data_IF_584826155140
#
_entry.id   IF_584826155140
#
_cell.length_a   1.000
_cell.length_b   1.000
_cell.length_c   1.000
_cell.angle_alpha   90.00
_cell.angle_beta   90.00
_cell.angle_gamma   90.00
#
_symmetry.space_group_name_H-M   'P 1'
#
loop_
_entity.id
_entity.type
_entity.pdbx_description
1 polymer ?
#
# COMPACT_ATOMS: atom_id res chain seq x y z
N UNK A 1 5.23 26.21 -4.98
CA UNK A 1 4.73 24.52 -5.44
C UNK A 1 3.45 24.00 -4.63
N UNK A 2 2.50 24.09 -5.11
CA UNK A 2 1.63 24.11 -3.82
C UNK A 2 1.54 22.30 -4.74
N UNK A 3 1.65 21.06 -3.16
CA UNK A 3 1.38 19.55 -3.38
C UNK A 3 -0.32 20.05 -3.40
N UNK A 4 -0.59 19.35 -4.14
CA UNK A 4 -1.96 19.38 -4.05
C UNK A 4 -2.23 18.06 -3.58
N UNK A 5 -3.04 18.10 -2.23
CA UNK A 5 -2.83 16.65 -1.78
C UNK A 5 -3.98 16.29 -2.52
N UNK A 6 -3.99 14.93 -2.38
CA UNK A 6 -4.76 14.15 -3.67
C UNK A 6 -6.05 14.21 -2.89
N UNK A 7 -6.88 14.52 -4.13
CA UNK A 7 -8.48 14.46 -3.75
C UNK A 7 -8.77 13.22 -3.12
N UNK A 8 -9.37 12.92 -1.81
CA UNK A 8 -9.50 11.46 -1.64
C UNK A 8 -10.84 10.81 -1.68
N UNK A 9 -10.49 9.94 -3.35
CA UNK A 9 -11.55 9.41 -3.69
C UNK A 9 -12.10 7.90 -3.25
N UNK A 10 -13.35 7.58 -3.69
CA UNK A 10 -13.71 6.07 -2.71
C UNK A 10 -13.36 5.14 -4.06
N UNK A 11 -12.60 4.16 -3.52
CA UNK A 11 -12.62 2.88 -4.43
C UNK A 11 -13.92 2.60 -5.29
N UNK A 12 -13.97 2.43 -6.66
CA UNK A 12 -15.08 2.27 -6.76
C UNK A 12 -14.90 0.56 -7.56
N UNK A 13 -16.14 0.14 -7.67
CA UNK A 13 -16.54 -1.48 -7.14
C UNK A 13 -16.02 -2.58 -8.42
N UNK A 14 -15.20 -1.21 -9.68
CA UNK A 14 -14.30 -2.61 -10.60
C UNK A 14 -13.16 -2.25 -10.94
N UNK A 15 -12.39 -1.50 -9.45
CA UNK A 15 -11.08 -0.89 -9.55
C UNK A 15 -10.57 -2.00 -9.43
N UNK A 16 -9.16 -2.03 -9.63
CA UNK A 16 -8.06 -3.42 -9.38
C UNK A 16 -7.37 -2.93 -8.29
N UNK A 17 -7.55 -3.73 -6.82
CA UNK A 17 -7.05 -3.52 -5.92
C UNK A 17 -5.74 -4.50 -5.57
N UNK A 18 -5.13 -3.84 -4.75
CA UNK A 18 -4.31 -4.63 -4.26
C UNK A 18 -3.88 -4.74 -2.43
N UNK A 19 -3.39 -5.79 -1.91
CA UNK A 19 -3.20 -5.66 -0.41
C UNK A 19 -1.98 -5.14 -0.12
N UNK A 20 -1.84 -4.77 0.63
CA UNK A 20 -0.46 -4.37 1.51
C UNK A 20 0.85 -5.07 1.27
N UNK A 21 0.62 -6.48 1.04
CA UNK A 21 1.50 -7.43 0.75
C UNK A 21 1.64 -7.54 -0.76
N UNK A 22 0.80 -7.32 -1.43
CA UNK A 22 1.02 -7.66 -2.97
C UNK A 22 1.76 -6.11 -3.25
N UNK A 23 1.10 -5.00 -2.58
CA UNK A 23 2.39 -3.51 -2.99
C UNK A 23 3.62 -3.48 -2.44
N UNK A 24 3.96 -4.23 -1.05
CA UNK A 24 5.16 -4.36 -0.57
C UNK A 24 6.13 -5.38 -1.87
N UNK A 25 6.05 -6.50 -2.15
CA UNK A 25 6.40 -7.24 -3.11
C UNK A 25 6.74 -6.40 -4.57
N UNK A 26 5.77 -5.80 -4.83
CA UNK A 26 5.69 -4.99 -6.06
C UNK A 26 7.01 -3.48 -5.83
N UNK A 27 6.53 -3.20 -4.86
CA UNK A 27 7.68 -2.02 -4.69
C UNK A 27 9.31 -2.69 -4.66
N UNK A 28 9.38 -3.96 -4.16
CA UNK A 28 10.88 -4.69 -3.85
C UNK A 28 11.33 -5.20 -4.90
N UNK A 29 10.25 -5.60 -6.14
CA UNK A 29 10.63 -6.00 -7.52
C UNK A 29 10.88 -4.61 -8.21
N UNK A 30 10.66 -3.55 -7.92
CA UNK A 30 11.16 -1.92 -8.32
C UNK A 30 11.96 -1.69 -7.91
N UNK A 31 12.04 -1.43 -6.74
CA UNK A 31 13.65 -1.08 -6.00
C UNK A 31 14.70 -1.35 -5.55
N UNK A 32 14.22 -2.99 -5.48
CA UNK A 32 15.07 -4.05 -4.48
C UNK A 32 15.36 -3.90 -3.14
N UNK A 33 14.16 -3.03 -2.58
CA UNK A 33 14.30 -2.48 -1.29
C UNK A 33 13.16 -3.41 -0.64
N UNK A 34 13.23 -4.94 0.61
CA UNK A 34 12.77 -5.67 1.33
C UNK A 34 11.83 -4.57 2.26
N UNK A 35 10.49 -4.32 2.33
CA UNK A 35 9.86 -4.10 3.50
C UNK A 35 8.65 -4.92 3.70
N UNK A 36 8.40 -4.87 4.80
CA UNK A 36 7.83 -5.65 6.03
C UNK A 36 6.16 -4.93 5.32
N UNK A 37 5.01 -5.42 4.93
CA UNK A 37 3.75 -5.16 4.53
C UNK A 37 3.18 -4.48 4.78
N UNK A 38 3.30 -4.16 6.99
CA UNK A 38 2.83 -3.47 7.49
C UNK A 38 3.41 -1.61 6.98
N UNK A 39 4.75 -1.41 6.36
CA UNK A 39 4.38 -0.21 6.00
C UNK A 39 4.14 0.56 5.07
N UNK A 40 3.48 -0.69 3.89
CA UNK A 40 2.47 -0.08 2.83
C UNK A 40 1.30 0.25 3.62
N UNK A 41 0.55 -0.40 4.39
CA UNK A 41 -0.71 -0.12 5.04
C UNK A 41 -0.42 1.36 6.07
N UNK A 42 0.77 1.71 6.81
CA UNK A 42 0.87 2.85 7.46
C UNK A 42 1.38 3.78 6.91
N UNK A 43 1.90 3.71 5.07
CA UNK A 43 1.79 4.74 3.90
C UNK A 43 0.63 5.41 3.71
N UNK A 44 -0.11 4.48 3.38
CA UNK A 44 -1.79 4.53 2.89
C UNK A 44 -2.64 4.92 4.03
N UNK A 45 -2.05 4.75 5.45
CA UNK A 45 -2.98 5.54 6.51
C UNK A 45 -2.75 6.94 6.60
N UNK A 46 -1.25 7.06 6.72
CA UNK A 46 -0.59 8.82 6.65
C UNK A 46 -1.15 9.43 5.57
N UNK A 47 -1.06 8.90 4.40
CA UNK A 47 -1.50 9.49 3.04
C UNK A 47 -3.54 9.87 2.97
N UNK A 48 -3.87 8.79 4.36
CA UNK A 48 -5.42 8.90 4.31
C UNK A 48 -6.27 8.50 2.78
N UNK A 49 -5.49 7.03 2.37
CA UNK A 49 -6.36 6.49 1.67
C UNK A 49 -7.08 5.75 1.61
N UNK A 50 -8.37 5.71 0.81
CA UNK A 50 -9.37 4.73 1.17
C UNK A 50 -8.75 3.31 0.67
N UNK A 51 -9.47 2.27 1.61
CA UNK A 51 -9.59 0.99 1.38
C UNK A 51 -11.08 0.52 1.30
N UNK A 52 -10.76 -0.98 0.68
CA UNK A 52 -11.67 -1.76 0.90
C UNK A 52 -11.58 -3.05 1.50
N UNK A 53 -12.33 -3.84 2.01
CA UNK A 53 -12.68 -4.64 3.10
C UNK A 53 -12.78 -6.04 2.31
N UNK A 54 -11.90 -7.03 2.06
CA UNK A 54 -12.02 -8.39 1.28
C UNK A 54 -12.18 -9.84 2.35
N UNK A 55 -12.69 -10.59 2.18
CA UNK A 55 -12.78 -12.17 3.24
C UNK A 55 -12.23 -12.64 1.86
N UNK A 56 -11.12 -12.93 2.50
CA UNK A 56 -10.02 -14.00 2.09
C UNK A 56 -10.23 -15.77 2.91
N UNK A 57 -10.36 -16.65 2.00
CA UNK A 57 -10.08 -17.98 3.04
C UNK A 57 -8.12 -18.42 2.67
N UNK A 58 -7.55 -18.22 4.37
CA UNK A 58 -6.32 -18.34 4.16
C UNK A 58 -5.90 -19.67 4.01
N UNK A 59 -6.74 -20.78 4.82
CA UNK A 59 -6.68 -21.91 5.45
C UNK A 59 -8.48 -22.81 5.64
N UNK A 60 -8.42 -23.93 4.75
CA UNK A 60 -9.63 -24.43 4.91
C UNK A 60 -11.00 -24.07 6.19
N UNK A 61 -11.78 -23.34 6.15
CA UNK A 61 -12.33 -22.55 6.85
C UNK A 61 -12.28 -21.66 7.36
N UNK A 62 -11.04 -21.23 7.54
CA UNK A 62 -10.00 -20.20 8.04
C UNK A 62 -10.18 -18.54 7.32
N UNK A 63 -11.03 -17.73 7.50
CA UNK A 63 -11.24 -16.71 6.91
C UNK A 63 -10.45 -15.24 7.38
N UNK A 64 -10.02 -14.43 6.45
CA UNK A 64 -9.52 -13.33 7.08
C UNK A 64 -9.59 -12.03 6.28
N UNK A 65 -9.88 -10.95 6.68
CA UNK A 65 -10.23 -9.83 6.48
C UNK A 65 -8.73 -8.86 6.05
N UNK A 66 -8.86 -8.84 4.65
CA UNK A 66 -7.45 -8.20 3.93
C UNK A 66 -7.93 -6.76 3.59
N UNK A 67 -7.31 -6.14 4.09
CA UNK A 67 -7.33 -4.43 3.27
C UNK A 67 -6.69 -3.82 1.99
N UNK A 68 -7.74 -3.90 0.89
CA UNK A 68 -7.30 -3.76 -0.78
C UNK A 68 -7.02 -2.13 -0.79
N UNK A 69 -6.33 -1.45 -1.22
CA UNK A 69 -5.84 -0.29 -1.44
C UNK A 69 -6.05 -0.32 -3.31
N UNK A 70 -6.37 0.54 -3.87
CA UNK A 70 -6.16 1.08 -5.49
C UNK A 70 -5.10 0.69 -5.97
N UNK A 71 -5.01 0.14 -7.52
CA UNK A 71 -3.84 0.18 -8.24
C UNK A 71 -3.40 1.65 -8.47
N UNK A 72 -4.43 2.79 -8.54
CA UNK A 72 -3.91 4.06 -9.02
C UNK A 72 -4.32 4.77 -7.48
N UNK A 73 -3.46 4.61 -6.51
CA UNK A 73 -3.21 4.76 -5.32
C UNK A 73 -1.81 4.63 -5.13
N UNK A 74 -1.37 3.67 -5.36
CA UNK A 74 0.08 2.64 -5.13
C UNK A 74 1.23 3.81 -5.54
N UNK A 75 0.70 4.55 -6.70
CA UNK A 75 2.42 5.76 -6.76
C UNK A 75 2.81 6.67 -5.51
N UNK A 76 1.75 6.68 -4.93
CA UNK A 76 1.96 7.76 -3.85
C UNK A 76 2.24 6.74 -2.56
N UNK A 77 1.99 5.73 -2.52
CA UNK A 77 2.44 4.92 -1.54
C UNK A 77 4.10 4.23 -1.76
N UNK A 78 3.83 4.24 -3.03
CA UNK A 78 5.67 3.98 -3.68
C UNK A 78 6.65 4.91 -2.96
N UNK A 79 6.16 6.43 -3.23
CA UNK A 79 6.96 7.80 -2.61
C UNK A 79 7.09 7.78 -1.54
N UNK A 80 6.03 7.36 -0.34
CA UNK A 80 5.89 7.21 0.95
C UNK A 80 7.18 5.77 0.92
N UNK A 81 7.08 4.85 1.02
CA UNK A 81 8.08 3.63 1.02
C UNK A 81 9.25 3.83 0.82
N UNK A 82 9.69 5.12 -0.70
CA UNK A 82 11.29 4.84 -1.00
C UNK A 82 11.82 5.80 0.61
N UNK A 83 10.97 7.00 0.33
CA UNK A 83 10.85 7.72 2.03
C UNK A 83 11.97 7.47 3.04
N UNK A 84 11.02 5.86 3.50
CA UNK A 84 11.21 5.01 4.55
C UNK A 84 12.60 4.36 4.01
N UNK A 85 12.74 3.96 3.03
CA UNK A 85 13.65 3.06 2.74
C UNK A 85 14.92 3.94 2.83
N UNK A 86 15.09 5.15 1.87
CA UNK A 86 16.19 6.10 2.16
C UNK A 86 16.74 6.59 3.51
N UNK A 87 15.70 6.81 4.42
CA UNK A 87 16.00 7.22 5.81
C UNK A 87 16.64 5.70 6.33
N UNK A 88 15.90 4.44 6.15
CA UNK A 88 16.87 3.51 6.88
C UNK A 88 18.63 2.95 6.55
N UNK A 89 18.14 3.57 4.99
CA UNK A 89 19.57 3.42 4.65
C UNK A 89 20.77 4.59 4.96
N UNK A 90 19.97 5.65 5.69
CA UNK A 90 20.95 6.73 6.10
C UNK A 90 21.21 6.32 7.83
N UNK A 91 21.15 5.11 8.60
CA UNK A 91 20.79 5.35 10.18
C UNK A 91 21.49 4.03 9.85
N UNK A 92 22.47 3.08 8.46
CA UNK A 92 23.59 1.88 8.58
C UNK A 92 24.55 2.80 8.14
#
# INVERSE_FOLDING_TARGET
MTQKTPAFRSIKSHEETLSATEIVERFEAVTGCSLHPTNAGNAAKVLGLDYIEVKQEVTSGVWTVQKRYSILDIDFIFERLKALADNRARYQ
#
